data_IF_049116014434
#
_entry.id   IF_049116014434
#
_cell.length_a   1.000
_cell.length_b   1.000
_cell.length_c   1.000
_cell.angle_alpha   90.00
_cell.angle_beta   90.00
_cell.angle_gamma   90.00
#
_symmetry.space_group_name_H-M   'P 1'
#
loop_
_entity.id
_entity.type
_entity.pdbx_description
1 polymer ?
#
# COMPACT_ATOMS: atom_id res chain seq x y z
N UNK A 1 -7.86 23.45 2.73
CA UNK A 1 -6.08 23.69 2.83
C UNK A 1 -5.34 22.32 3.19
N UNK A 2 -4.36 22.57 2.31
CA UNK A 2 -3.41 21.31 2.47
C UNK A 2 -2.32 21.94 3.16
N UNK A 3 -2.22 20.75 3.94
CA UNK A 3 -0.58 20.64 4.67
C UNK A 3 0.67 19.87 4.58
N UNK A 4 1.65 20.34 4.17
CA UNK A 4 2.48 19.68 4.22
C UNK A 4 3.16 18.98 5.39
N UNK A 5 3.86 18.06 5.58
CA UNK A 5 4.49 17.45 6.44
C UNK A 5 5.30 16.53 5.97
N UNK A 6 6.74 17.60 6.05
CA UNK A 6 8.03 16.63 5.53
C UNK A 6 8.94 15.78 6.93
N UNK A 7 8.64 14.10 7.01
CA UNK A 7 8.93 13.38 7.76
C UNK A 7 9.29 12.27 7.01
N UNK A 8 10.40 11.46 7.83
CA UNK A 8 10.23 10.31 6.95
C UNK A 8 9.64 8.99 8.02
N UNK A 9 8.94 8.62 7.42
CA UNK A 9 7.90 7.42 7.69
C UNK A 9 8.68 6.59 8.61
N UNK A 10 9.83 6.27 8.48
CA UNK A 10 10.79 5.33 9.03
C UNK A 10 11.11 5.57 10.29
N UNK A 11 11.40 6.94 10.52
CA UNK A 11 11.48 7.61 12.13
C UNK A 11 10.33 7.70 12.72
N UNK A 12 10.05 6.50 13.43
CA UNK A 12 8.89 6.25 14.21
C UNK A 12 8.81 7.71 15.57
N UNK A 13 9.78 8.50 15.83
CA UNK A 13 9.64 9.06 16.90
C UNK A 13 9.22 10.61 16.16
N UNK A 14 10.34 11.08 15.23
CA UNK A 14 9.71 12.10 14.63
C UNK A 14 8.42 12.05 13.96
N UNK A 15 8.22 11.02 13.33
CA UNK A 15 6.64 10.49 12.58
C UNK A 15 5.46 11.20 14.27
N UNK A 16 5.83 10.11 15.44
CA UNK A 16 4.90 11.01 16.49
C UNK A 16 4.81 12.43 16.70
N UNK A 17 5.84 13.19 16.97
CA UNK A 17 5.89 14.33 17.06
C UNK A 17 5.19 14.98 15.78
N UNK A 18 5.42 14.82 15.36
CA UNK A 18 4.88 15.30 13.56
C UNK A 18 3.08 15.18 13.73
N UNK A 19 2.44 14.15 14.21
CA UNK A 19 0.98 13.38 14.00
C UNK A 19 0.45 14.02 15.34
N UNK A 20 1.36 14.74 16.33
CA UNK A 20 0.44 15.06 17.43
C UNK A 20 -0.11 16.43 17.27
N UNK A 21 0.88 17.07 16.25
CA UNK A 21 -0.17 18.48 15.51
C UNK A 21 -1.51 18.03 14.96
N UNK A 22 -1.52 16.82 14.33
CA UNK A 22 -3.27 16.90 13.79
C UNK A 22 -4.01 16.42 14.90
N UNK A 23 -4.82 17.03 14.59
CA UNK A 23 -6.25 16.67 15.93
C UNK A 23 -7.07 15.53 15.38
N UNK A 24 -7.59 15.68 14.22
CA UNK A 24 -8.17 15.04 13.26
C UNK A 24 -7.91 14.37 12.41
N UNK A 25 -8.07 12.46 11.97
CA UNK A 25 -7.75 12.40 11.12
C UNK A 25 -9.23 10.55 10.58
N UNK A 26 -9.29 11.02 9.73
CA UNK A 26 -10.67 10.48 9.39
C UNK A 26 -10.31 9.25 8.41
N UNK A 27 -9.16 9.37 7.39
CA UNK A 27 -8.87 8.70 6.31
C UNK A 27 -7.39 8.58 6.55
N UNK A 28 -6.71 7.53 6.17
CA UNK A 28 -5.32 6.84 5.98
C UNK A 28 -4.97 6.78 5.08
N UNK A 29 -4.12 7.38 3.98
CA UNK A 29 -3.61 6.56 2.55
C UNK A 29 -2.52 6.20 2.88
N UNK A 30 -1.86 4.83 3.73
CA UNK A 30 -0.08 4.29 3.76
C UNK A 30 0.02 3.92 2.14
N UNK A 31 0.69 5.01 1.69
CA UNK A 31 1.29 4.61 0.35
C UNK A 31 3.00 4.55 0.45
N UNK A 32 3.86 5.12 1.15
CA UNK A 32 5.19 5.02 1.01
C UNK A 32 5.33 3.66 1.13
N UNK A 33 6.16 3.27 -0.09
CA UNK A 33 7.37 2.22 -0.28
C UNK A 33 7.72 2.11 -1.70
N UNK A 34 8.71 1.05 -1.73
CA UNK A 34 9.53 0.87 -2.89
C UNK A 34 9.89 -0.48 -3.53
N UNK A 35 10.64 -0.66 -3.88
CA UNK A 35 10.80 -1.52 -4.85
C UNK A 35 12.89 -2.16 -4.95
N UNK A 36 13.37 -2.66 -5.01
CA UNK A 36 14.19 -3.38 -5.16
C UNK A 36 14.59 -4.53 -5.71
N UNK A 37 14.58 -5.21 -7.08
CA UNK A 37 14.88 -5.88 -7.66
C UNK A 37 15.97 -6.87 -7.57
N UNK A 38 16.39 -7.88 -7.00
CA UNK A 38 17.27 -8.70 -6.77
C UNK A 38 17.12 -10.46 -7.09
N UNK A 39 17.98 -11.08 -7.74
CA UNK A 39 17.85 -12.48 -7.98
C UNK A 39 17.92 -13.22 -6.78
N UNK A 40 17.15 -14.36 -6.31
CA UNK A 40 17.26 -14.34 -4.86
C UNK A 40 18.48 -15.01 -4.27
N UNK A 41 19.63 -15.38 -4.83
CA UNK A 41 20.50 -15.89 -4.22
C UNK A 41 21.54 -14.92 -4.02
N UNK A 42 21.51 -13.28 -5.01
CA UNK A 42 21.90 -12.05 -4.75
C UNK A 42 21.64 -11.18 -3.89
N UNK A 43 20.30 -11.44 -2.92
CA UNK A 43 19.34 -10.54 -2.14
C UNK A 43 20.87 -10.12 -1.11
N UNK A 44 21.23 -8.54 -1.27
CA UNK A 44 22.00 -8.15 0.21
C UNK A 44 21.09 -8.00 1.19
N UNK A 45 21.30 -8.31 2.50
CA UNK A 45 20.72 -8.25 3.75
C UNK A 45 20.69 -6.75 4.12
N UNK A 46 20.71 -5.41 3.23
CA UNK A 46 20.92 -4.71 3.37
C UNK A 46 19.41 -3.99 2.46
N UNK A 47 19.55 -4.60 1.69
CA UNK A 47 17.97 -4.73 0.58
C UNK A 47 16.73 -4.84 1.21
N UNK A 48 16.86 -6.32 2.36
CA UNK A 48 15.97 -7.27 2.27
C UNK A 48 15.63 -5.90 3.71
N UNK A 49 16.18 -5.40 4.43
CA UNK A 49 16.30 -4.63 5.97
C UNK A 49 15.34 -4.02 5.67
N UNK A 50 15.78 -2.86 4.23
CA UNK A 50 15.09 -1.64 4.21
C UNK A 50 14.18 -1.43 3.67
N UNK A 51 14.06 -3.21 2.27
CA UNK A 51 12.56 -3.48 2.01
C UNK A 51 11.26 -3.05 3.39
N UNK A 52 11.44 -4.31 4.18
CA UNK A 52 10.87 -4.33 5.31
C UNK A 52 10.59 -3.83 6.57
N UNK A 53 11.99 -2.60 6.66
CA UNK A 53 11.70 -1.57 7.22
C UNK A 53 10.65 -0.13 6.40
N UNK A 54 10.85 0.25 5.32
CA UNK A 54 10.37 1.26 4.79
C UNK A 54 8.29 0.49 4.55
N UNK A 55 8.34 -1.17 3.54
CA UNK A 55 7.23 -1.41 3.18
C UNK A 55 6.21 -1.54 3.76
N UNK A 56 6.77 -2.42 5.47
CA UNK A 56 5.50 -3.04 6.43
C UNK A 56 5.91 -2.45 7.78
N UNK A 57 6.92 -2.77 8.27
CA UNK A 57 7.39 -1.77 9.24
C UNK A 57 6.53 -0.08 9.57
N UNK A 58 7.20 0.49 8.81
CA UNK A 58 6.29 2.03 8.55
C UNK A 58 5.22 2.17 8.04
N UNK A 59 4.70 1.08 7.43
CA UNK A 59 3.27 1.31 7.23
C UNK A 59 2.31 0.45 8.56
N UNK A 60 3.07 -0.27 8.69
CA UNK A 60 2.32 -0.84 10.60
C UNK A 60 2.33 0.57 11.68
N UNK A 61 3.54 1.10 11.53
CA UNK A 61 3.58 2.16 12.82
C UNK A 61 3.08 3.76 12.22
N UNK A 62 2.92 3.99 11.38
CA UNK A 62 1.89 4.81 10.77
C UNK A 62 0.45 4.70 11.13
N UNK A 63 0.05 3.45 10.39
CA UNK A 63 -1.63 2.85 11.05
C UNK A 63 -1.48 2.85 12.36
N UNK A 64 -1.04 1.97 13.44
CA UNK A 64 -1.17 2.47 15.24
C UNK A 64 -0.94 3.69 15.27
N UNK A 65 -0.39 4.80 14.76
CA UNK A 65 -0.15 6.17 15.31
C UNK A 65 -1.64 6.39 15.48
N UNK A 66 -2.25 6.53 13.58
CA UNK A 66 -3.35 7.00 13.14
C UNK A 66 -4.57 6.28 13.85
N UNK A 67 -4.63 4.79 14.32
CA UNK A 67 -5.60 4.26 14.84
C UNK A 67 -5.95 4.62 16.42
N UNK A 68 -4.74 4.85 17.03
CA UNK A 68 -4.91 5.77 18.08
C UNK A 68 -5.54 6.71 18.26
N UNK A 69 -5.36 7.59 17.17
CA UNK A 69 -6.17 8.95 16.77
C UNK A 69 -7.53 8.55 16.86
N UNK A 70 -8.06 8.45 15.86
CA UNK A 70 -9.13 7.34 15.15
C UNK A 70 -10.37 7.13 16.17
N UNK A 71 -9.33 6.00 17.33
CA UNK A 71 -10.55 6.00 18.77
C UNK A 71 -10.65 6.72 19.59
N UNK A 72 -9.84 8.05 19.49
CA UNK A 72 -9.89 8.92 20.75
C UNK A 72 -11.11 9.64 20.34
N UNK A 73 -11.54 10.43 18.66
CA UNK A 73 -12.41 10.97 18.42
C UNK A 73 -13.33 9.74 18.28
N UNK A 74 -14.16 9.49 19.49
CA UNK A 74 -15.29 8.70 19.52
C UNK A 74 -16.26 8.71 19.02
N UNK A 75 -16.99 7.95 18.25
CA UNK A 75 -17.76 7.68 16.88
C UNK A 75 -17.85 8.30 16.07
N UNK A 76 -16.64 9.01 15.31
CA UNK A 76 -16.36 8.77 14.04
C UNK A 76 -15.91 7.73 12.96
N UNK A 77 -15.52 6.62 14.09
CA UNK A 77 -14.85 5.93 12.72
C UNK A 77 -13.92 6.08 11.98
N UNK A 78 -13.60 5.41 10.98
CA UNK A 78 -12.18 6.03 9.59
C UNK A 78 -12.32 4.98 8.55
N UNK A 79 -11.55 5.26 8.02
CA UNK A 79 -11.00 4.06 6.88
C UNK A 79 -9.50 4.34 6.50
N UNK A 80 -8.78 3.22 6.62
CA UNK A 80 -7.12 2.96 6.08
C UNK A 80 -7.57 2.29 5.00
N UNK A 81 -6.25 2.58 4.31
CA UNK A 81 -6.23 2.17 2.76
C UNK A 81 -4.54 2.04 2.94
N UNK A 82 -4.42 0.74 2.60
CA UNK A 82 -3.09 0.57 2.45
C UNK A 82 -2.45 -0.05 1.02
N UNK A 83 -1.45 0.46 0.93
CA UNK A 83 -1.30 0.17 -0.96
C UNK A 83 -0.33 -0.91 -0.96
N UNK A 84 -1.15 -1.42 -1.43
CA UNK A 84 -0.61 -3.25 -1.58
C UNK A 84 0.43 -3.50 -3.11
N UNK A 85 0.00 -4.39 -3.87
CA UNK A 85 0.37 -4.54 -5.32
C UNK A 85 -0.16 -5.82 -5.53
N UNK A 86 -0.80 -6.05 -6.80
CA UNK A 86 -0.90 -7.57 -7.53
C UNK A 86 0.39 -8.59 -7.10
N UNK A 87 1.41 -8.05 -5.98
CA UNK A 87 2.77 -8.99 -5.83
C UNK A 87 2.54 -9.09 -4.65
N UNK A 88 0.92 -8.72 -3.89
CA UNK A 88 0.73 -9.39 -2.47
C UNK A 88 -0.22 -10.83 -2.75
N UNK A 89 -0.55 -10.94 -3.77
CA UNK A 89 -1.46 -12.12 -4.57
C UNK A 89 -1.16 -12.95 -5.61
N UNK A 90 0.20 -12.89 -5.80
CA UNK A 90 1.31 -13.68 -6.83
C UNK A 90 2.39 -13.27 -6.60
N UNK A 91 3.30 -14.22 -7.16
CA UNK A 91 4.97 -14.25 -6.94
C UNK A 91 5.29 -13.57 -8.48
N UNK A 92 6.37 -12.94 -8.39
CA UNK A 92 7.41 -12.70 -9.42
C UNK A 92 8.57 -12.60 -9.44
N UNK A 93 9.53 -13.51 -10.37
CA UNK A 93 10.92 -13.45 -10.09
C UNK A 93 11.53 -12.13 -10.12
N UNK A 94 12.81 -12.22 -9.28
CA UNK A 94 13.58 -11.31 -8.55
C UNK A 94 12.75 -9.96 -7.73
N UNK A 95 11.33 -10.54 -7.38
CA UNK A 95 10.79 -9.55 -6.59
C UNK A 95 10.74 -10.18 -5.11
N UNK A 96 11.50 -11.00 -4.45
CA UNK A 96 11.14 -12.45 -3.45
C UNK A 96 10.72 -10.57 -2.14
N UNK A 97 11.39 -10.48 -2.03
CA UNK A 97 11.74 -9.16 -0.64
C UNK A 97 10.25 -8.38 -0.91
N UNK A 98 9.88 -7.92 -1.93
CA UNK A 98 9.27 -7.08 -2.15
C UNK A 98 7.75 -7.69 -2.16
N UNK A 99 7.77 -8.97 -2.56
CA UNK A 99 6.44 -10.23 -2.48
C UNK A 99 6.07 -10.26 -1.14
N UNK A 100 7.10 -10.74 -0.08
CA UNK A 100 7.25 -10.77 1.19
C UNK A 100 6.68 -9.82 1.70
N UNK A 101 6.91 -8.37 1.63
CA UNK A 101 5.96 -6.92 2.23
C UNK A 101 4.85 -6.73 1.78
N UNK A 102 4.61 -7.40 0.99
CA UNK A 102 3.13 -6.64 0.28
C UNK A 102 2.06 -7.95 0.30
N UNK A 103 2.25 -9.25 0.83
CA UNK A 103 1.87 -10.22 1.40
C UNK A 103 1.91 -9.97 3.04
N UNK A 104 2.78 -9.37 3.46
CA UNK A 104 2.49 -9.03 4.86
C UNK A 104 1.30 -7.58 5.13
N UNK A 105 1.19 -7.23 3.93
CA UNK A 105 0.16 -5.95 3.99
C UNK A 105 -1.13 -6.11 3.87
N UNK A 106 -1.20 -7.22 2.88
CA UNK A 106 -2.33 -7.94 3.45
C UNK A 106 -2.55 -8.32 4.09
N UNK A 107 -2.22 -9.56 4.74
CA UNK A 107 -2.10 -10.05 6.23
C UNK A 107 -2.40 -9.00 7.48
N UNK A 108 -1.78 -7.83 7.28
CA UNK A 108 -1.89 -6.76 8.67
C UNK A 108 -3.33 -6.45 8.22
N UNK A 109 -3.55 -5.79 6.31
CA UNK A 109 -5.18 -5.37 6.65
C UNK A 109 -6.36 -6.14 7.06
N UNK A 110 -6.01 -7.69 6.83
CA UNK A 110 -7.20 -8.42 7.38
C UNK A 110 -7.33 -8.35 8.73
N UNK A 111 -6.47 -8.73 9.69
CA UNK A 111 -6.25 -8.47 10.96
C UNK A 111 -6.68 -7.32 11.18
N UNK A 112 -6.48 -6.09 11.06
CA UNK A 112 -6.83 -4.72 11.57
C UNK A 112 -8.33 -4.76 11.21
N UNK A 113 -9.00 -5.09 9.74
CA UNK A 113 -10.07 -5.15 9.51
C UNK A 113 -11.01 -5.65 10.61
N UNK A 114 -10.81 -7.08 11.16
CA UNK A 114 -11.45 -8.09 11.50
C UNK A 114 -11.18 -7.36 13.56
N UNK A 115 -10.14 -6.32 13.48
CA UNK A 115 -9.95 -5.96 15.08
C UNK A 115 -10.69 -4.51 15.14
N UNK A 116 -10.32 -3.74 14.34
CA UNK A 116 -10.79 -2.31 14.07
C UNK A 116 -12.41 -2.28 13.71
N UNK A 117 -12.88 -3.33 13.28
CA UNK A 117 -14.57 -3.10 12.70
C UNK A 117 -15.66 -2.75 13.90
N UNK A 118 -15.62 -3.28 14.91
CA UNK A 118 -16.20 -2.72 16.09
C UNK A 118 -16.15 -1.17 16.76
N UNK A 119 -14.80 -0.88 16.36
CA UNK A 119 -14.46 0.53 16.44
C UNK A 119 -15.11 1.82 14.78
N UNK A 120 -15.79 0.90 14.34
CA UNK A 120 -16.22 1.48 13.02
C UNK A 120 -14.69 2.15 12.27
N UNK A 121 -14.00 1.97 12.54
CA UNK A 121 -12.59 1.75 11.34
C UNK A 121 -12.58 0.83 10.68
N UNK A 122 -13.03 0.80 9.19
CA UNK A 122 -12.77 0.12 8.15
C UNK A 122 -10.62 0.21 7.75
N UNK A 123 -10.15 -0.96 7.01
CA UNK A 123 -9.20 -1.09 6.55
C UNK A 123 -8.71 -1.88 5.16
N UNK A 124 -8.16 -1.89 4.43
CA UNK A 124 -8.81 -2.23 3.14
C UNK A 124 -7.36 -2.08 2.33
N UNK A 125 -6.97 -2.78 1.29
CA UNK A 125 -6.07 -2.71 0.36
C UNK A 125 -6.09 -2.22 -1.06
N UNK A 126 -5.42 -1.49 -1.69
CA UNK A 126 -5.88 -1.24 -3.36
C UNK A 126 -4.09 -2.15 -3.67
N UNK A 127 -4.43 -2.55 -4.36
CA UNK A 127 -3.54 -3.67 -5.55
C UNK A 127 -3.25 -3.39 -6.60
N UNK A 128 -2.72 -2.60 -6.92
CA UNK A 128 -2.05 -2.19 -8.52
C UNK A 128 -0.89 -3.03 -8.87
N UNK A 129 -1.60 -3.00 -10.75
CA UNK A 129 -0.07 -3.88 -10.98
C UNK A 129 0.92 -2.46 -11.53
N UNK A 130 1.86 -3.01 -12.55
CA UNK A 130 2.09 -1.51 -13.18
C UNK A 130 1.64 -0.43 -13.71
N UNK A 131 1.90 0.50 -12.76
CA UNK A 131 0.97 1.72 -12.95
C UNK A 131 2.29 2.86 -13.62
N UNK A 132 1.69 4.03 -14.77
CA UNK A 132 2.30 4.72 -15.31
C UNK A 132 3.11 6.29 -14.47
N UNK A 133 4.04 5.57 -13.54
CA UNK A 133 5.12 6.31 -12.56
C UNK A 133 5.92 6.79 -13.09
N UNK A 134 6.35 7.79 -12.79
CA UNK A 134 8.25 8.56 -13.00
C UNK A 134 8.63 7.26 -12.99
N UNK A 135 8.93 6.19 -12.00
CA UNK A 135 9.69 4.83 -11.46
C UNK A 135 8.97 3.77 -12.76
N UNK A 136 8.41 3.57 -13.05
CA UNK A 136 7.72 2.55 -14.21
C UNK A 136 8.45 2.92 -15.44
N UNK A 137 8.28 4.02 -15.93
CA UNK A 137 8.65 4.72 -16.89
C UNK A 137 10.28 4.28 -17.25
N UNK A 138 10.70 4.59 -16.05
CA UNK A 138 12.29 4.52 -15.79
C UNK A 138 12.60 2.90 -16.54
N UNK A 139 11.53 1.76 -15.93
CA UNK A 139 12.29 0.12 -15.75
C UNK A 139 11.65 0.21 -17.48
N UNK A 140 10.52 1.07 -18.00
CA UNK A 140 9.97 0.61 -19.77
C UNK A 140 10.81 1.24 -20.47
N UNK A 141 12.01 1.22 -20.13
CA UNK A 141 13.01 1.75 -21.13
C UNK A 141 13.68 0.56 -21.49
N UNK A 142 13.72 -0.45 -20.51
CA UNK A 142 14.32 -1.89 -21.04
C UNK A 142 12.96 -2.58 -21.74
N UNK A 143 12.91 -2.47 -22.90
CA UNK A 143 11.46 -2.77 -23.81
C UNK A 143 11.48 -4.77 -23.57
N UNK A 144 12.54 -5.45 -23.79
CA UNK A 144 12.18 -6.62 -22.84
C UNK A 144 11.46 -6.98 -21.85
N UNK A 145 11.53 -5.84 -21.15
CA UNK A 145 11.00 -6.05 -19.66
C UNK A 145 9.65 -5.95 -19.53
N UNK A 146 9.49 -4.38 -20.43
CA UNK A 146 8.36 -4.14 -20.74
C UNK A 146 6.92 -4.86 -21.43
N UNK A 147 8.00 -5.83 -22.54
CA UNK A 147 6.90 -6.41 -23.08
C UNK A 147 6.65 -7.88 -22.17
N UNK A 148 7.84 -7.90 -21.53
CA UNK A 148 6.94 -8.97 -20.19
C UNK A 148 6.25 -9.29 -19.54
N UNK A 149 6.60 -7.82 -18.97
CA UNK A 149 5.21 -7.03 -18.13
C UNK A 149 3.96 -6.75 -18.43
N UNK A 150 3.57 -6.04 -19.79
CA UNK A 150 2.03 -6.00 -20.43
C UNK A 150 1.90 -7.57 -20.71
N UNK A 151 2.73 -7.93 -21.18
CA UNK A 151 1.67 -9.76 -21.59
C UNK A 151 1.62 -10.36 -20.59
N UNK A 152 2.19 -10.13 -19.56
CA UNK A 152 1.29 -10.39 -18.00
C UNK A 152 -0.20 -9.45 -17.82
N UNK A 153 -0.57 -8.40 -17.93
CA UNK A 153 -1.84 -7.99 -17.90
C UNK A 153 -2.37 -8.28 -19.14
N UNK A 154 -3.57 -9.10 -18.94
CA UNK A 154 -4.79 -9.78 -19.93
C UNK A 154 -5.33 -8.61 -20.89
N UNK A 155 -5.28 -7.09 -20.10
CA UNK A 155 -5.53 -5.52 -20.94
C UNK A 155 -3.85 -5.30 -21.68
N UNK A 156 -3.69 -5.97 -21.63
CA UNK A 156 -2.08 -5.05 -22.62
C UNK A 156 -2.06 -3.73 -22.42
N UNK A 157 -2.12 -3.38 -20.64
CA UNK A 157 -1.48 -1.92 -20.63
C UNK A 157 -1.43 -1.82 -19.41
N UNK A 158 -0.44 -0.99 -18.94
CA UNK A 158 -0.24 -0.12 -17.75
C UNK A 158 -1.61 0.32 -17.16
N UNK A 159 -1.95 0.33 -15.63
CA UNK A 159 -2.86 1.10 -14.84
C UNK A 159 -2.27 2.70 -15.32
N UNK A 160 -3.42 3.48 -14.91
CA UNK A 160 -2.99 5.36 -14.83
C UNK A 160 -3.04 5.43 -13.27
N UNK A 161 -2.50 6.38 -12.76
CA UNK A 161 -2.60 6.66 -11.98
C UNK A 161 -3.68 7.16 -10.94
N UNK A 162 -5.13 7.84 -11.98
CA UNK A 162 -6.37 7.71 -11.97
C UNK A 162 -7.10 6.40 -11.30
N UNK A 163 -6.30 5.53 -12.14
CA UNK A 163 -7.21 4.43 -11.79
C UNK A 163 -6.64 3.73 -10.72
N UNK A 164 -5.93 4.02 -9.46
CA UNK A 164 -5.68 3.69 -8.47
C UNK A 164 -6.53 4.60 -7.50
N UNK A 165 -5.86 6.05 -8.08
CA UNK A 165 -7.19 7.14 -6.95
C UNK A 165 -8.22 6.71 -6.92
N UNK A 166 -9.05 6.55 -8.03
CA UNK A 166 -10.06 6.76 -8.00
C UNK A 166 -11.19 4.79 -6.90
N UNK A 167 -10.42 3.65 -6.90
CA UNK A 167 -10.34 2.61 -6.18
C UNK A 167 -10.37 3.19 -4.70
N UNK A 168 -8.72 4.42 -4.54
CA UNK A 168 -8.74 4.38 -3.04
C UNK A 168 -9.87 5.87 -2.51
N UNK A 169 -10.67 6.42 -3.12
CA UNK A 169 -11.55 7.39 -3.08
C UNK A 169 -12.51 6.53 -2.65
N UNK A 170 -12.80 5.78 -3.57
CA UNK A 170 -14.16 4.73 -3.26
C UNK A 170 -14.27 4.00 -2.23
N UNK A 171 -12.79 3.03 -1.70
CA UNK A 171 -12.55 3.01 -0.08
C UNK A 171 -12.82 3.92 0.62
N UNK A 172 -12.32 5.32 0.49
CA UNK A 172 -12.55 5.96 1.72
C UNK A 172 -13.65 6.39 1.85
N UNK A 173 -14.94 6.60 0.70
CA UNK A 173 -16.17 6.96 1.03
C UNK A 173 -17.40 6.02 1.63
N UNK A 174 -18.27 6.68 2.31
CA UNK A 174 -19.49 5.85 2.84
C UNK A 174 -20.25 4.71 2.09
N UNK A 175 -19.88 4.71 0.49
CA UNK A 175 -20.16 3.90 -0.52
C UNK A 175 -19.54 2.48 -0.29
N UNK A 176 -18.23 2.68 0.06
CA UNK A 176 -17.59 1.11 0.97
C UNK A 176 -17.83 0.92 2.47
N UNK A 177 -19.03 1.12 3.19
CA UNK A 177 -19.25 1.24 4.31
C UNK A 177 -19.44 -0.34 5.30
N UNK A 178 -19.72 -1.13 4.44
CA UNK A 178 -19.48 -2.72 4.29
C UNK A 178 -18.51 -3.21 4.29
N UNK A 179 -17.46 -2.58 3.85
CA UNK A 179 -16.11 -3.53 2.84
C UNK A 179 -14.57 -3.11 3.81
N UNK A 180 -14.49 -4.05 4.58
CA UNK A 180 -13.03 -4.18 5.32
C UNK A 180 -12.51 -5.24 5.01
N UNK A 181 -11.20 -5.41 6.06
CA UNK A 181 -10.08 -6.63 5.68
C UNK A 181 -9.91 -7.31 3.59
N UNK A 182 -10.53 -6.30 2.73
CA UNK A 182 -10.84 -7.09 1.56
C UNK A 182 -9.72 -5.65 0.66
N UNK A 183 -9.00 -6.66 -0.54
CA UNK A 183 -8.38 -6.12 -1.57
C UNK A 183 -8.98 -5.71 -2.41
N UNK A 184 -8.67 -4.33 -3.30
CA UNK A 184 -9.35 -4.29 -4.55
C UNK A 184 -8.22 -4.25 -5.42
N UNK A 185 -7.85 -5.09 -6.43
CA UNK A 185 -7.01 -5.51 -7.72
C UNK A 185 -7.55 -4.27 -8.65
N UNK A 186 -6.23 -3.75 -9.05
CA UNK A 186 -6.25 -2.74 -10.20
C UNK A 186 -5.07 -3.07 -10.79
N UNK A 187 -5.07 -4.68 -11.90
CA UNK A 187 -4.04 -5.20 -12.53
C UNK A 187 -4.28 -5.52 -13.74
N UNK A 188 -5.55 -5.32 -14.44
CA UNK A 188 -5.49 -5.63 -15.49
C UNK A 188 -6.09 -6.93 -15.85
N UNK A 189 -6.51 -7.91 -14.90
CA UNK A 189 -6.68 -8.58 -14.82
C UNK A 189 -5.55 -10.11 -14.49
N UNK A 190 -4.14 -9.54 -14.31
CA UNK A 190 -2.91 -10.21 -13.98
C UNK A 190 -3.07 -11.41 -12.91
N UNK A 191 -3.96 -11.24 -12.01
CA UNK A 191 -4.41 -12.65 -10.48
C UNK A 191 -5.35 -13.07 -11.03
N UNK A 192 -6.00 -13.14 -12.20
CA UNK A 192 -7.04 -13.82 -12.58
C UNK A 192 -7.30 -15.39 -12.96
N UNK A 193 -5.80 -15.11 -13.93
CA UNK A 193 -5.83 -16.38 -14.53
C UNK A 193 -4.47 -17.76 -13.73
#
# INVERSE_FOLDING_TARGET
KLIKINCDVMNFSELQEKLKKIKIIDILVNNAGTNIPEPFEKIKQQSMNYLVDLNLKAAFNVAQLVVKKMIKNKNRGGSIINMSSQLGHVGMSGRNIYNMTKFGIEGLTKGMGVELATKNIRVNTVAPTFVETPMVKKFFKNKKFKNLALGNIPMGKAAKESDVATAVCFLASDAAAMITGSSILIDGGWTAK
#
